data_IF_093931262898
#
_entry.id   IF_093931262898
#
_cell.length_a   1.000
_cell.length_b   1.000
_cell.length_c   1.000
_cell.angle_alpha   90.00
_cell.angle_beta   90.00
_cell.angle_gamma   90.00
#
_symmetry.space_group_name_H-M   'P 1'
#
loop_
_entity.id
_entity.type
_entity.pdbx_description
1 polymer ?
#
# COMPACT_ATOMS: atom_id res chain seq x y z
N UNK A 1 20.20 18.41 -4.24
CA UNK A 1 18.34 17.64 -4.29
C UNK A 1 17.65 17.67 -3.28
N UNK A 2 18.06 17.32 -1.93
CA UNK A 2 16.98 17.45 -0.46
C UNK A 2 16.54 18.94 -0.53
N UNK A 3 17.45 19.84 -0.69
CA UNK A 3 17.08 21.45 -0.23
C UNK A 3 16.11 22.04 -0.92
N UNK A 4 16.10 21.52 -2.49
CA UNK A 4 15.18 22.21 -3.46
C UNK A 4 13.51 20.90 -3.41
N UNK A 5 14.06 19.79 -2.62
CA UNK A 5 12.59 18.96 -2.94
C UNK A 5 11.87 19.45 -1.28
N UNK A 6 12.67 19.97 -0.51
CA UNK A 6 12.03 20.50 0.98
C UNK A 6 11.26 22.00 0.48
N UNK A 7 11.96 22.42 -0.19
CA UNK A 7 11.62 24.34 -0.92
C UNK A 7 10.78 23.93 -1.70
N UNK A 8 10.21 23.24 -2.63
CA UNK A 8 9.09 22.88 -3.10
C UNK A 8 7.93 22.46 -2.58
N UNK A 9 8.03 21.40 -1.49
CA UNK A 9 7.23 20.66 -0.90
C UNK A 9 6.65 21.96 0.32
N UNK A 10 7.30 22.48 0.75
CA UNK A 10 7.19 23.57 1.40
C UNK A 10 6.35 24.84 1.27
N UNK A 11 5.94 24.98 -0.01
CA UNK A 11 5.46 26.14 -0.96
C UNK A 11 4.21 25.43 -1.67
N UNK A 12 3.72 23.84 -0.66
CA UNK A 12 2.30 23.33 -1.00
C UNK A 12 1.77 22.88 0.37
N UNK A 13 2.64 22.36 0.94
CA UNK A 13 2.70 21.59 2.22
C UNK A 13 2.82 22.02 4.09
N UNK A 14 2.19 22.28 4.85
CA UNK A 14 2.60 23.02 5.99
C UNK A 14 3.14 21.80 7.04
N UNK A 15 3.03 20.25 7.10
CA UNK A 15 3.26 19.30 8.00
C UNK A 15 4.32 18.36 7.82
N UNK A 16 5.26 17.40 8.67
CA UNK A 16 6.20 16.80 9.05
C UNK A 16 6.56 15.90 7.43
N UNK A 17 7.35 16.29 6.89
CA UNK A 17 8.31 15.48 5.52
C UNK A 17 9.37 14.36 6.07
N UNK A 18 9.09 13.58 5.39
CA UNK A 18 9.96 12.34 5.15
C UNK A 18 10.95 12.42 4.14
N UNK A 19 11.98 12.55 3.97
CA UNK A 19 12.87 12.79 2.85
C UNK A 19 13.37 10.78 2.67
N UNK A 20 13.40 9.92 1.38
CA UNK A 20 13.79 8.95 1.27
C UNK A 20 14.62 9.26 0.27
N UNK A 21 15.99 8.51 0.13
CA UNK A 21 16.85 8.17 -0.53
C UNK A 21 17.34 6.75 -1.60
N UNK A 22 17.63 7.04 -2.49
CA UNK A 22 17.53 5.78 -3.78
C UNK A 22 18.61 5.51 -4.69
N UNK A 23 19.55 4.74 -5.03
CA UNK A 23 20.08 5.02 -6.27
C UNK A 23 19.75 3.77 -7.01
N UNK A 24 19.47 3.89 -8.23
CA UNK A 24 19.47 3.20 -9.95
C UNK A 24 20.91 2.11 -10.07
N UNK A 25 20.77 0.94 -9.96
CA UNK A 25 22.11 0.75 -10.29
C UNK A 25 21.64 -1.05 -10.82
N UNK A 26 22.60 -1.19 -11.38
CA UNK A 26 22.71 -2.59 -12.52
C UNK A 26 24.21 -3.34 -11.97
N UNK A 27 23.90 -4.35 -12.75
CA UNK A 27 25.60 -4.98 -13.62
C UNK A 27 25.86 -4.43 -14.50
N UNK A 28 27.55 -4.08 -14.83
CA UNK A 28 27.87 -3.52 -15.99
C UNK A 28 27.22 -4.02 -17.44
N UNK A 29 26.99 -5.15 -17.62
CA UNK A 29 26.11 -5.77 -18.77
C UNK A 29 24.74 -5.63 -18.86
N UNK A 30 24.10 -5.20 -17.51
CA UNK A 30 22.50 -5.22 -17.66
C UNK A 30 22.29 -4.24 -18.50
N UNK A 31 21.04 -4.09 -18.82
CA UNK A 31 20.25 -3.49 -19.22
C UNK A 31 19.08 -2.70 -18.79
N UNK A 32 18.73 -3.32 -17.67
CA UNK A 32 17.63 -2.87 -16.65
C UNK A 32 18.42 -2.56 -15.30
N UNK A 33 18.06 -1.65 -14.78
CA UNK A 33 18.16 -0.71 -13.21
C UNK A 33 17.08 -1.34 -12.26
N UNK A 34 17.74 -1.43 -11.27
CA UNK A 34 17.24 -2.07 -10.04
C UNK A 34 17.29 -0.61 -8.77
N UNK A 35 16.25 0.10 -8.58
CA UNK A 35 16.12 1.11 -7.20
C UNK A 35 16.44 0.62 -6.14
N UNK A 36 17.56 1.14 -5.71
CA UNK A 36 17.85 0.51 -4.19
C UNK A 36 18.06 1.77 -3.23
N UNK A 37 17.46 1.13 -2.26
CA UNK A 37 16.75 2.27 -1.09
C UNK A 37 17.92 2.47 0.07
N UNK A 38 18.43 3.61 -0.15
CA UNK A 38 19.49 4.19 0.19
C UNK A 38 19.00 5.00 2.40
N UNK A 39 17.97 4.51 2.38
CA UNK A 39 17.41 5.23 3.78
C UNK A 39 17.93 3.97 4.91
N UNK A 40 18.64 4.59 5.68
CA UNK A 40 19.75 3.87 6.72
C UNK A 40 21.37 3.69 6.13
N UNK A 41 21.72 3.98 5.24
CA UNK A 41 23.04 4.09 5.16
C UNK A 41 23.85 4.63 5.96
N UNK A 42 24.93 4.57 6.32
CA UNK A 42 25.65 5.19 7.05
C UNK A 42 26.86 5.68 6.92
N UNK A 43 26.08 7.65 6.17
CA UNK A 43 26.81 8.31 5.23
C UNK A 43 28.33 9.34 6.26
N UNK A 44 27.86 8.64 7.60
CA UNK A 44 29.38 9.31 8.33
C UNK A 44 30.64 8.51 8.18
N UNK A 45 29.91 7.21 7.74
CA UNK A 45 31.72 6.01 6.78
C UNK A 45 32.25 6.84 5.97
N UNK A 46 33.69 6.64 6.07
CA UNK A 46 34.69 7.12 4.88
C UNK A 46 34.45 6.87 3.93
N UNK A 47 34.04 5.43 3.57
CA UNK A 47 33.29 4.65 2.74
C UNK A 47 32.10 4.16 3.03
N UNK A 48 31.02 4.38 2.38
CA UNK A 48 29.70 3.68 1.97
C UNK A 48 29.63 3.13 0.80
N UNK A 49 30.32 2.91 -0.38
CA UNK A 49 30.03 2.14 -1.18
C UNK A 49 29.83 0.65 -1.34
N UNK A 50 30.55 -0.20 -0.39
CA UNK A 50 30.23 -1.80 0.07
C UNK A 50 29.30 -1.71 0.63
N UNK A 51 28.72 -0.90 1.42
CA UNK A 51 27.21 -1.27 1.93
C UNK A 51 26.10 -0.34 0.58
N UNK A 52 26.35 -0.05 -0.23
CA UNK A 52 25.20 0.11 -1.18
C UNK A 52 25.40 -0.98 -2.26
N UNK A 53 26.27 -1.53 -2.61
CA UNK A 53 26.50 -2.54 -3.45
C UNK A 53 26.08 -4.09 -2.77
N UNK A 54 26.34 -4.37 -1.63
CA UNK A 54 25.41 -5.06 -0.98
C UNK A 54 23.90 -5.22 -0.61
N UNK A 55 23.79 -3.84 -0.48
CA UNK A 55 22.27 -3.71 -0.36
C UNK A 55 21.60 -3.89 -2.00
N UNK A 56 22.44 -3.65 -2.88
CA UNK A 56 21.90 -3.77 -4.82
C UNK A 56 21.81 -5.34 -4.95
N UNK A 57 22.61 -5.74 -4.22
CA UNK A 57 23.20 -7.72 -4.69
C UNK A 57 21.71 -8.50 -3.68
N UNK A 58 21.31 -8.26 -2.22
CA UNK A 58 20.58 -8.32 -1.86
C UNK A 58 18.76 -8.39 -2.30
N UNK A 59 19.00 -6.79 -3.12
CA UNK A 59 17.73 -6.37 -3.38
C UNK A 59 17.64 -7.42 -5.40
N UNK A 60 18.77 -7.69 -5.77
CA UNK A 60 18.67 -8.32 -6.88
C UNK A 60 18.06 -9.95 -7.05
N UNK A 61 19.06 -10.51 -5.55
CA UNK A 61 18.53 -11.97 -5.09
C UNK A 61 17.09 -11.89 -4.41
N UNK A 62 16.47 -10.58 -3.88
CA UNK A 62 15.13 -10.64 -3.72
C UNK A 62 14.29 -10.21 -4.95
N UNK A 63 14.59 -9.53 -6.09
CA UNK A 63 14.08 -10.25 -7.42
C UNK A 63 13.91 -10.90 -8.31
N UNK A 64 15.35 -11.30 -8.35
CA UNK A 64 15.41 -12.17 -9.48
C UNK A 64 15.52 -13.54 -8.78
N UNK A 65 15.87 -13.60 -7.45
CA UNK A 65 16.30 -15.30 -6.82
C UNK A 65 17.75 -15.66 -6.81
N UNK A 66 18.75 -14.67 -7.34
CA UNK A 66 20.11 -14.70 -7.64
C UNK A 66 20.90 -13.36 -7.62
N UNK A 67 22.04 -13.08 -7.07
CA UNK A 67 22.99 -12.58 -7.51
C UNK A 67 24.05 -12.84 -8.26
N UNK A 68 24.70 -12.03 -8.41
CA UNK A 68 26.59 -11.61 -9.23
C UNK A 68 27.40 -11.27 -8.46
N UNK A 69 28.03 -11.02 -7.18
CA UNK A 69 28.95 -10.64 -6.33
C UNK A 69 30.32 -10.70 -6.95
N UNK A 70 30.37 -11.38 -7.96
CA UNK A 70 31.84 -10.94 -8.53
C UNK A 70 31.61 -10.02 -9.39
N UNK A 71 30.77 -9.67 -9.79
CA UNK A 71 30.04 -8.85 -11.35
C UNK A 71 29.76 -7.35 -10.71
N UNK A 72 30.82 -6.62 -11.58
CA UNK A 72 31.01 -4.75 -11.23
C UNK A 72 29.44 -4.50 -11.77
N UNK A 73 29.05 -3.51 -10.22
CA UNK A 73 27.90 -3.03 -9.89
C UNK A 73 28.23 -1.39 -10.84
N UNK A 74 27.25 -0.88 -11.13
CA UNK A 74 27.27 0.40 -11.62
C UNK A 74 25.91 1.12 -11.06
N UNK A 75 26.23 2.47 -10.58
CA UNK A 75 25.35 3.04 -9.64
C UNK A 75 25.32 4.15 -11.10
N UNK A 76 24.36 4.29 -11.72
CA UNK A 76 23.17 4.81 -12.71
C UNK A 76 22.96 6.50 -12.64
N UNK A 77 21.64 6.36 -11.60
CA UNK A 77 20.88 7.47 -11.23
C UNK A 77 21.15 7.64 -9.46
N UNK A 78 20.97 8.98 -8.75
CA UNK A 78 20.89 8.62 -7.39
C UNK A 78 19.76 9.84 -7.28
N UNK A 79 18.84 8.92 -6.55
CA UNK A 79 17.45 9.97 -6.06
C UNK A 79 17.32 10.39 -5.02
N UNK A 80 16.68 11.43 -4.63
CA UNK A 80 15.90 12.38 -3.62
C UNK A 80 13.97 12.21 -3.76
N UNK A 81 13.62 11.74 -2.82
CA UNK A 81 12.09 12.27 -2.97
C UNK A 81 12.09 12.41 -1.17
N UNK A 82 11.18 13.88 -1.03
CA UNK A 82 10.40 14.41 -0.02
C UNK A 82 9.06 14.45 0.18
N UNK A 83 8.48 13.25 0.91
CA UNK A 83 7.06 13.60 1.01
C UNK A 83 6.71 13.89 2.13
N UNK A 84 5.18 14.66 1.82
CA UNK A 84 4.36 15.27 3.05
C UNK A 84 3.94 14.10 3.70
N UNK A 85 4.01 14.21 4.84
CA UNK A 85 3.05 12.56 6.14
C UNK A 85 2.03 13.42 6.05
N UNK A 86 0.74 13.01 5.52
CA UNK A 86 -0.59 13.06 6.38
C UNK A 86 -1.24 12.11 7.72
N UNK A 87 -1.71 13.15 8.50
CA UNK A 87 -2.30 12.33 9.37
C UNK A 87 -2.91 10.91 8.74
N UNK A 88 -2.99 9.68 9.74
CA UNK A 88 -3.65 8.72 9.43
C UNK A 88 -4.92 9.37 9.28
N UNK A 89 -6.21 8.36 8.23
CA UNK A 89 -7.37 8.60 8.40
C UNK A 89 -7.77 8.39 9.38
N UNK A 90 -8.75 8.92 10.00
CA UNK A 90 -9.45 8.65 10.99
C UNK A 90 -10.27 7.28 11.05
N UNK A 91 -9.79 6.51 12.24
CA UNK A 91 -10.33 4.81 12.14
C UNK A 91 -12.05 5.03 12.03
N UNK A 92 -12.79 4.61 11.38
CA UNK A 92 -14.45 4.74 11.36
C UNK A 92 -14.84 4.03 12.81
N UNK A 93 -15.58 4.84 13.47
CA UNK A 93 -16.31 4.87 14.48
C UNK A 93 -16.72 3.25 14.86
N UNK A 94 -16.86 2.79 15.79
CA UNK A 94 -17.24 1.23 15.81
C UNK A 94 -18.52 1.43 16.22
N UNK A 95 -20.31 1.25 14.83
CA UNK A 95 -21.04 1.19 15.33
C UNK A 95 -21.58 0.79 16.67
N UNK A 96 -22.71 1.82 17.54
CA UNK A 96 -22.71 1.34 18.66
C UNK A 96 -23.87 -0.04 18.51
N UNK A 97 -23.87 -0.94 19.86
CA UNK A 97 -24.06 -2.28 19.52
C UNK A 97 -26.08 -1.91 19.62
N UNK A 98 -26.49 -2.59 18.54
CA UNK A 98 -27.91 -2.94 17.93
C UNK A 98 -28.51 -3.80 17.78
N UNK A 99 -30.25 -4.23 17.98
CA UNK A 99 -30.41 -5.44 18.43
C UNK A 99 -30.59 -5.21 16.63
N UNK A 100 -30.63 -7.33 16.50
CA UNK A 100 -30.83 -7.56 15.30
C UNK A 100 -32.28 -7.33 14.45
N UNK A 101 -31.26 -6.78 13.37
CA UNK A 101 -32.28 -6.50 11.81
C UNK A 101 -33.05 -7.79 11.63
N UNK A 102 -34.67 -7.58 11.28
CA UNK A 102 -35.28 -8.67 10.73
C UNK A 102 -35.78 -8.66 9.23
N UNK A 103 -35.43 -9.24 8.07
CA UNK A 103 -35.60 -9.35 6.79
C UNK A 103 -36.49 -8.20 6.71
N UNK A 104 -36.36 -7.38 5.84
CA UNK A 104 -37.19 -6.20 4.70
C UNK A 104 -38.28 -7.05 4.14
N UNK A 105 -38.18 -8.36 3.64
CA UNK A 105 -39.13 -8.81 2.19
C UNK A 105 -38.34 -10.14 2.54
N UNK A 106 -39.05 -10.91 1.39
CA UNK A 106 -38.42 -12.53 1.16
C UNK A 106 -38.30 -12.32 -0.72
N UNK A 107 -37.68 -12.93 -1.41
CA UNK A 107 -37.66 -13.22 -2.76
C UNK A 107 -37.18 -14.71 -3.38
N UNK A 108 -37.95 -15.18 -4.52
CA UNK A 108 -37.33 -15.80 -4.84
C UNK A 108 -36.05 -16.13 -5.67
N UNK A 109 -35.51 -16.93 -5.08
CA UNK A 109 -34.03 -17.09 -6.09
C UNK A 109 -33.67 -18.38 -6.39
N UNK A 110 -33.03 -18.97 -7.33
CA UNK A 110 -32.99 -20.27 -7.95
C UNK A 110 -31.73 -20.44 -7.43
N UNK A 111 -31.28 -21.82 -6.94
CA UNK A 111 -29.78 -22.75 -6.19
C UNK A 111 -30.14 -23.86 -6.58
N UNK A 112 -30.15 -24.52 -7.71
CA UNK A 112 -30.69 -25.89 -7.82
C UNK A 112 -32.01 -26.24 -8.03
N UNK A 113 -32.82 -25.81 -6.87
CA UNK A 113 -34.17 -25.41 -7.23
C UNK A 113 -34.65 -24.02 -6.72
N UNK A 114 -35.83 -23.63 -6.82
CA UNK A 114 -36.75 -22.29 -6.00
C UNK A 114 -36.58 -22.47 -4.87
N UNK A 115 -35.82 -21.41 -3.95
CA UNK A 115 -35.92 -21.34 -2.84
C UNK A 115 -36.34 -19.62 -2.49
N UNK A 116 -37.16 -19.72 -1.47
CA UNK A 116 -37.70 -17.93 -1.07
C UNK A 116 -36.08 -17.98 0.11
N UNK A 117 -35.85 -17.07 0.32
CA UNK A 117 -34.61 -15.91 0.90
C UNK A 117 -35.24 -14.85 1.27
N UNK A 118 -34.94 -14.64 2.47
CA UNK A 118 -34.95 -12.93 3.17
C UNK A 118 -34.07 -12.06 2.82
N UNK A 119 -34.32 -11.23 2.58
CA UNK A 119 -34.19 -9.64 1.98
C UNK A 119 -33.74 -8.97 2.96
N UNK A 120 -32.37 -8.46 3.15
CA UNK A 120 -32.12 -7.55 4.09
C UNK A 120 -31.61 -6.39 3.72
N UNK A 121 -31.46 -5.17 4.38
CA UNK A 121 -31.30 -3.94 4.04
C UNK A 121 -29.45 -3.97 4.76
N UNK A 122 -28.85 -3.78 3.52
CA UNK A 122 -27.54 -3.34 4.63
C UNK A 122 -27.05 -2.49 5.60
N UNK A 123 -27.58 -0.98 5.45
CA UNK A 123 -28.00 -0.35 5.95
C UNK A 123 -28.63 -0.09 7.33
N UNK A 124 -28.85 -1.19 7.72
CA UNK A 124 -29.98 -1.31 8.42
C UNK A 124 -29.50 -2.44 9.60
N UNK A 125 -28.12 -3.24 8.72
CA UNK A 125 -27.67 -4.65 9.76
C UNK A 125 -26.88 -3.67 11.08
N UNK A 126 -27.42 -4.98 12.10
CA UNK A 126 -26.95 -4.49 13.53
C UNK A 126 -25.19 -5.03 13.50
N UNK A 127 -24.06 -4.75 14.12
CA UNK A 127 -22.93 -4.81 14.37
C UNK A 127 -22.79 -6.13 14.52
N UNK A 128 -22.17 -7.20 13.88
CA UNK A 128 -22.08 -8.31 14.23
C UNK A 128 -23.06 -9.72 14.46
N UNK A 129 -24.17 -8.72 13.19
CA UNK A 129 -25.27 -9.66 13.31
C UNK A 129 -25.05 -10.84 12.10
N UNK A 130 -25.42 -12.34 12.66
CA UNK A 130 -25.72 -13.56 11.60
C UNK A 130 -26.69 -14.17 10.95
N UNK A 131 -25.91 -13.88 9.68
CA UNK A 131 -27.55 -13.98 9.00
C UNK A 131 -27.38 -15.85 8.31
N UNK A 132 -28.17 -16.42 8.58
CA UNK A 132 -28.17 -17.97 7.91
C UNK A 132 -28.57 -17.78 6.31
N UNK A 133 -27.52 -18.44 5.47
CA UNK A 133 -28.17 -18.77 4.04
C UNK A 133 -28.98 -19.75 4.38
N UNK A 134 -29.65 -19.59 2.30
CA UNK A 134 -29.50 -18.48 1.57
C UNK A 134 -30.43 -17.13 1.52
N UNK A 135 -30.03 -15.99 1.71
CA UNK A 135 -30.04 -14.77 2.04
C UNK A 135 -29.54 -14.05 0.89
N UNK A 136 -30.50 -12.73 0.65
CA UNK A 136 -29.81 -11.60 0.13
C UNK A 136 -29.47 -10.61 1.23
N UNK A 137 -28.88 -9.86 1.20
CA UNK A 137 -28.35 -7.89 1.60
C UNK A 137 -27.79 -7.49 0.60
N UNK A 138 -29.43 -6.13 0.43
CA UNK A 138 -29.05 -5.04 -0.50
C UNK A 138 -28.33 -3.80 0.18
N UNK A 139 -27.78 -3.53 -0.52
CA UNK A 139 -26.85 -1.74 -0.32
C UNK A 139 -27.17 -0.89 -1.48
N UNK A 140 -27.67 0.61 -1.16
CA UNK A 140 -27.62 1.29 -2.15
C UNK A 140 -26.56 1.81 -2.88
N UNK A 141 -25.97 1.37 -3.83
CA UNK A 141 -24.95 1.86 -4.90
C UNK A 141 -25.23 3.46 -4.66
N UNK A 142 -24.40 4.61 -4.01
CA UNK A 142 -24.40 6.45 -4.18
C UNK A 142 -23.72 5.79 -5.73
N UNK A 143 -24.78 6.74 -6.75
CA UNK A 143 -24.16 7.04 -8.24
C UNK A 143 -23.00 8.53 -7.89
N UNK A 144 -22.04 8.00 -8.97
CA UNK A 144 -20.96 9.30 -8.66
C UNK A 144 -21.64 10.34 -9.11
N UNK A 145 -21.58 11.51 -8.79
CA UNK A 145 -21.59 12.67 -8.81
C UNK A 145 -20.71 13.58 -9.40
#
# INVERSE_FOLDING_TARGET
MEAEGFARLRASFEGPALTTRSADMRYGEQVFEIAVPLDGVDWTNADPLPEIVERFHRRHETLYTYCLPDQETVLVNARVAVSGMLASLPQEPALPPAPPTAPRSERRIYLGDWVAAPVYDFDGLAPAQTIAGPAIVESATPAES
#
